data_IF_300376510685
#
_entry.id   IF_300376510685
#
_cell.length_a   1.000
_cell.length_b   1.000
_cell.length_c   1.000
_cell.angle_alpha   90.00
_cell.angle_beta   90.00
_cell.angle_gamma   90.00
#
_symmetry.space_group_name_H-M   'P 1'
#
loop_
_entity.id
_entity.type
_entity.pdbx_description
1 polymer ?
#
# COMPACT_ATOMS: atom_id res chain seq x y z
N UNK A 1 22.92 79.76 37.92
CA UNK A 1 22.74 78.80 37.04
C UNK A 1 22.21 79.16 35.46
N UNK A 2 23.45 78.48 34.95
CA UNK A 2 23.32 79.05 33.45
C UNK A 2 23.07 77.91 32.51
N UNK A 3 22.06 77.46 32.12
CA UNK A 3 22.30 75.79 31.55
C UNK A 3 22.74 76.11 29.83
N UNK A 4 23.92 75.12 29.74
CA UNK A 4 24.21 75.14 28.40
C UNK A 4 23.66 74.12 27.22
N UNK A 5 22.59 74.58 26.41
CA UNK A 5 22.44 73.88 25.36
C UNK A 5 23.17 72.81 24.59
N UNK A 6 22.21 71.74 24.61
CA UNK A 6 22.88 70.52 23.84
C UNK A 6 22.60 70.58 22.43
N UNK A 7 22.91 71.62 22.00
CA UNK A 7 22.54 71.71 19.95
C UNK A 7 23.89 71.28 19.32
N UNK A 8 25.39 71.17 19.64
CA UNK A 8 26.10 71.11 18.69
C UNK A 8 26.77 69.92 18.69
N UNK A 9 26.67 68.63 18.87
CA UNK A 9 27.22 67.37 19.21
C UNK A 9 26.53 66.79 17.84
N UNK A 10 25.11 66.85 17.57
CA UNK A 10 24.78 65.89 16.40
C UNK A 10 25.04 66.72 15.31
N UNK A 11 25.32 68.06 15.00
CA UNK A 11 25.85 68.84 13.47
C UNK A 11 26.66 68.24 13.96
N UNK A 12 27.75 68.32 14.18
CA UNK A 12 29.87 67.89 14.35
C UNK A 12 29.70 66.30 14.17
N UNK A 13 29.08 65.74 14.92
CA UNK A 13 28.95 63.87 14.07
C UNK A 13 28.33 63.87 12.48
N UNK A 14 27.63 64.35 11.87
CA UNK A 14 26.44 64.32 10.73
C UNK A 14 27.58 64.64 9.92
N UNK A 15 28.40 65.79 10.03
CA UNK A 15 29.71 67.01 9.45
C UNK A 15 30.58 65.95 9.54
N UNK A 16 31.21 64.48 9.89
CA UNK A 16 32.84 63.97 10.42
C UNK A 16 32.22 62.83 9.37
N UNK A 17 30.79 62.71 9.68
CA UNK A 17 30.08 61.04 8.84
C UNK A 17 30.35 61.58 7.26
N UNK A 18 29.72 62.44 7.00
CA UNK A 18 29.60 62.95 5.45
C UNK A 18 30.96 62.74 4.80
N UNK A 19 31.95 63.75 5.75
CA UNK A 19 33.58 63.85 5.14
C UNK A 19 34.31 62.16 4.77
N UNK A 20 33.64 61.44 5.78
CA UNK A 20 33.93 60.18 5.91
C UNK A 20 33.79 59.36 4.69
N UNK A 21 32.83 59.67 4.29
CA UNK A 21 31.66 58.44 3.27
C UNK A 21 31.88 59.11 1.83
N UNK A 22 32.55 60.62 1.52
CA UNK A 22 32.79 61.14 0.72
C UNK A 22 33.46 60.61 -0.30
N UNK A 23 34.64 59.92 0.06
CA UNK A 23 35.59 58.91 -0.85
C UNK A 23 35.06 57.55 -1.11
N UNK A 24 33.59 57.21 -0.67
CA UNK A 24 33.41 55.91 -0.75
C UNK A 24 32.15 55.89 -0.97
N UNK A 25 31.48 57.01 -1.58
CA UNK A 25 30.40 57.31 -2.27
C UNK A 25 30.21 56.66 -3.46
N UNK A 26 30.86 56.75 -4.57
CA UNK A 26 31.30 56.10 -5.72
C UNK A 26 31.25 54.50 -5.67
N UNK A 27 31.61 53.84 -4.44
CA UNK A 27 31.59 52.40 -4.04
C UNK A 27 30.29 51.86 -3.41
N UNK A 28 29.67 52.73 -2.28
CA UNK A 28 28.42 52.73 -2.14
C UNK A 28 27.09 53.15 -3.20
N UNK A 29 27.47 53.91 -4.15
CA UNK A 29 26.22 54.17 -4.84
C UNK A 29 26.14 52.83 -5.92
N UNK A 30 27.71 52.02 -6.24
CA UNK A 30 27.60 50.58 -7.02
C UNK A 30 27.22 49.86 -5.89
N UNK A 31 27.27 49.70 -4.65
CA UNK A 31 26.71 48.96 -4.06
C UNK A 31 25.34 48.48 -4.06
N UNK A 32 24.57 49.96 -3.82
CA UNK A 32 23.00 50.11 -4.06
C UNK A 32 22.67 49.45 -5.11
N UNK A 33 23.48 49.80 -5.97
CA UNK A 33 22.66 49.40 -7.78
C UNK A 33 22.78 47.94 -7.87
N UNK A 34 24.58 47.37 -7.57
CA UNK A 34 24.04 45.84 -7.35
C UNK A 34 23.12 45.09 -6.16
N UNK A 35 22.82 45.80 -5.49
CA UNK A 35 21.86 45.59 -4.55
C UNK A 35 20.24 45.88 -5.45
N UNK A 36 20.26 46.53 -5.75
CA UNK A 36 18.76 46.51 -6.42
C UNK A 36 18.70 46.47 -7.91
N UNK A 37 19.64 45.28 -8.36
CA UNK A 37 20.11 44.46 -9.47
C UNK A 37 19.48 43.05 -8.91
N UNK A 38 20.05 42.57 -7.56
CA UNK A 38 19.74 41.49 -6.81
C UNK A 38 18.73 41.48 -6.91
N UNK A 39 17.76 42.35 -6.13
CA UNK A 39 16.81 42.55 -5.69
C UNK A 39 15.11 42.39 -7.07
N UNK A 40 15.66 42.82 -8.12
CA UNK A 40 14.98 42.75 -8.92
C UNK A 40 15.15 41.21 -9.46
N UNK A 41 16.15 40.37 -9.86
CA UNK A 41 16.26 39.33 -10.20
C UNK A 41 15.76 38.52 -8.51
N UNK A 42 15.80 38.69 -7.60
CA UNK A 42 15.13 37.68 -6.71
C UNK A 42 13.90 37.95 -7.26
N UNK A 43 13.04 39.24 -7.40
CA UNK A 43 12.01 39.16 -7.38
C UNK A 43 10.87 38.49 -8.68
N UNK A 44 11.86 38.10 -9.63
CA UNK A 44 11.53 37.83 -10.94
C UNK A 44 11.53 36.58 -10.47
N UNK A 45 12.69 35.55 -10.33
CA UNK A 45 12.84 34.17 -9.84
C UNK A 45 11.71 33.70 -8.86
N UNK A 46 11.10 34.43 -8.10
CA UNK A 46 9.88 34.58 -6.84
C UNK A 46 8.78 34.77 -7.66
N UNK A 47 8.76 35.22 -8.83
CA UNK A 47 7.37 35.49 -9.82
C UNK A 47 7.14 34.45 -10.38
N UNK A 48 8.46 33.77 -10.50
CA UNK A 48 8.36 32.65 -11.73
C UNK A 48 8.10 31.60 -11.07
N UNK A 49 8.65 31.63 -9.70
CA UNK A 49 8.62 30.15 -8.82
C UNK A 49 7.08 30.49 -8.82
N UNK A 50 6.55 31.46 -7.82
CA UNK A 50 5.17 31.40 -7.96
C UNK A 50 4.00 31.20 -8.88
N UNK A 51 4.16 31.57 -10.12
CA UNK A 51 3.39 31.15 -11.32
C UNK A 51 3.84 29.41 -11.45
N UNK A 52 4.79 28.89 -11.50
CA UNK A 52 4.44 27.49 -11.14
C UNK A 52 4.34 26.92 -10.24
N UNK A 53 3.76 27.16 -9.19
CA UNK A 53 3.80 26.52 -7.46
C UNK A 53 2.27 26.91 -7.47
N UNK A 54 1.46 28.10 -8.15
CA UNK A 54 -0.21 28.10 -7.96
C UNK A 54 -0.78 27.71 -8.37
N UNK A 55 -0.46 26.91 -9.44
CA UNK A 55 -1.66 25.46 -9.92
C UNK A 55 -1.45 24.75 -8.65
N UNK A 56 -0.54 24.03 -8.29
CA UNK A 56 -0.25 23.06 -7.46
C UNK A 56 -0.97 23.52 -6.12
N UNK A 57 -0.67 24.43 -5.47
CA UNK A 57 -0.73 24.96 -4.26
C UNK A 57 -2.57 25.09 -4.19
N UNK A 58 -3.26 26.09 -5.73
CA UNK A 58 -4.77 25.82 -5.40
C UNK A 58 -5.25 24.70 -5.43
N UNK A 59 -4.71 23.30 -5.91
CA UNK A 59 -5.49 22.32 -6.04
C UNK A 59 -5.09 21.38 -4.17
N UNK A 60 -3.42 21.73 -3.65
CA UNK A 60 -3.86 21.44 -2.54
C UNK A 60 -4.66 22.21 -0.63
N UNK A 61 -4.95 23.50 -1.81
CA UNK A 61 -5.97 24.22 -0.77
C UNK A 61 -6.95 24.06 -1.11
N UNK A 62 -7.53 22.94 -1.74
CA UNK A 62 -9.32 22.44 -2.36
C UNK A 62 -9.28 21.07 -1.62
N UNK A 63 -8.29 20.27 -1.16
CA UNK A 63 -8.19 19.02 -0.14
C UNK A 63 -8.30 19.66 0.78
N UNK A 64 -10.20 18.48 1.32
CA UNK A 64 -9.96 18.69 2.48
C UNK A 64 -9.19 18.08 3.51
N UNK A 65 -8.05 18.67 3.97
CA UNK A 65 -7.28 17.59 4.63
C UNK A 65 -7.58 17.05 6.35
N UNK A 66 -8.99 17.54 6.39
CA UNK A 66 -9.64 16.72 7.44
C UNK A 66 -10.60 15.91 7.53
N UNK A 67 -10.89 15.75 6.46
CA UNK A 67 -11.58 14.67 5.54
C UNK A 67 -10.87 13.10 5.14
N UNK A 68 -9.44 13.86 4.33
CA UNK A 68 -8.35 12.72 4.43
C UNK A 68 -7.58 12.44 5.85
N UNK A 69 -7.55 12.89 6.58
CA UNK A 69 -6.88 12.54 7.63
C UNK A 69 -8.01 11.77 8.71
N UNK A 70 -9.79 11.97 8.56
CA UNK A 70 -10.18 11.09 9.03
C UNK A 70 -10.35 9.81 8.35
N UNK A 71 -10.48 9.70 6.93
CA UNK A 71 -9.99 8.92 6.25
C UNK A 71 -8.78 7.70 6.08
N UNK A 72 -7.66 7.96 6.65
CA UNK A 72 -6.61 7.59 7.18
C UNK A 72 -6.58 6.83 8.81
N UNK A 73 -7.32 7.61 9.53
CA UNK A 73 -7.23 7.05 10.83
C UNK A 73 -8.21 6.05 10.62
N UNK A 74 -9.41 6.04 10.04
CA UNK A 74 -10.55 4.83 10.18
C UNK A 74 -9.99 3.81 9.07
N UNK A 75 -8.55 3.28 7.80
CA UNK A 75 -8.51 3.31 7.20
C UNK A 75 -8.25 1.59 7.56
N UNK A 76 -7.53 1.29 8.78
CA UNK A 76 -7.03 0.14 9.45
C UNK A 76 -8.37 -0.78 9.81
N UNK A 77 -9.25 -0.08 10.43
CA UNK A 77 -10.64 -0.67 10.69
C UNK A 77 -11.23 -1.43 9.62
N UNK A 78 -11.73 -0.39 8.57
CA UNK A 78 -12.21 -0.76 7.14
C UNK A 78 -11.35 -1.31 6.64
N UNK A 79 -10.23 -1.58 6.32
CA UNK A 79 -9.58 -2.56 5.95
C UNK A 79 -9.64 -3.86 6.22
N UNK A 80 -9.48 -4.21 7.81
CA UNK A 80 -10.03 -5.17 8.07
C UNK A 80 -11.27 -5.86 7.80
N UNK A 81 -12.31 -4.99 8.10
CA UNK A 81 -13.58 -5.50 7.77
C UNK A 81 -13.82 -5.68 6.31
N UNK A 82 -13.28 -5.02 5.33
CA UNK A 82 -12.90 -5.53 3.78
C UNK A 82 -12.48 -6.78 3.86
N UNK A 83 -11.36 -6.87 4.26
CA UNK A 83 -10.35 -8.16 4.09
C UNK A 83 -10.89 -9.61 5.20
N UNK A 84 -12.11 -9.51 5.40
CA UNK A 84 -12.82 -10.24 6.19
C UNK A 84 -13.64 -10.51 5.76
N UNK A 85 -14.86 -9.57 4.64
CA UNK A 85 -15.54 -9.92 3.38
C UNK A 85 -15.01 -10.67 2.33
N UNK A 86 -13.80 -10.21 2.23
CA UNK A 86 -13.37 -10.94 0.64
C UNK A 86 -12.85 -11.90 0.70
N UNK A 87 -12.03 -12.35 2.16
CA UNK A 87 -11.64 -13.60 2.44
C UNK A 87 -12.63 -14.47 2.33
N UNK A 88 -14.33 -14.47 3.14
CA UNK A 88 -14.87 -15.36 2.68
C UNK A 88 -15.39 -15.57 1.78
N UNK A 89 -15.12 -15.24 0.59
CA UNK A 89 -15.35 -15.75 -0.85
C UNK A 89 -14.04 -15.91 -1.38
N UNK A 90 -12.59 -16.32 -0.79
CA UNK A 90 -11.47 -17.26 -0.81
C UNK A 90 -10.77 -15.50 -1.90
N UNK A 91 -10.94 -14.40 -2.04
CA UNK A 91 -9.92 -13.65 -2.15
C UNK A 91 -9.38 -12.90 -0.70
N UNK A 92 -8.27 -12.56 -1.54
CA UNK A 92 -6.86 -11.69 -0.51
C UNK A 92 -6.81 -10.63 -1.31
N UNK A 93 -6.38 -9.13 -0.13
CA UNK A 93 -5.51 -8.51 -0.63
C UNK A 93 -4.84 -7.74 0.37
N UNK A 94 -3.75 -6.28 0.46
CA UNK A 94 -2.89 -6.06 1.11
C UNK A 94 -2.98 -4.90 0.97
N UNK A 95 -1.58 -4.33 1.22
CA UNK A 95 -1.09 -2.68 2.01
C UNK A 95 0.02 -2.92 1.01
N UNK A 96 0.63 -4.30 -0.21
CA UNK A 96 1.28 -3.90 -1.17
C UNK A 96 1.08 -3.26 -2.51
N UNK A 97 0.08 -2.75 -2.67
CA UNK A 97 -0.29 -1.56 -4.00
C UNK A 97 -0.36 -0.38 -3.52
N UNK A 98 -0.62 0.72 -4.32
CA UNK A 98 -0.61 2.08 -3.63
C UNK A 98 -1.83 1.82 -2.72
N UNK A 99 -1.59 2.80 -2.12
CA UNK A 99 -2.41 4.02 -1.09
C UNK A 99 -3.86 4.29 -1.34
N UNK A 100 -3.78 4.57 -3.38
CA UNK A 100 -4.70 5.36 -3.60
C UNK A 100 -5.64 3.81 -3.86
N UNK A 101 -5.10 3.02 -4.38
CA UNK A 101 -5.70 1.52 -5.06
C UNK A 101 -6.42 1.48 -3.94
N UNK A 102 -5.92 0.60 -2.40
CA UNK A 102 -6.39 0.26 -1.73
C UNK A 102 -7.40 1.24 -0.77
N UNK A 103 -7.44 2.43 -0.80
CA UNK A 103 -8.44 3.49 -0.32
C UNK A 103 -9.44 3.10 -1.21
N UNK A 104 -9.65 3.13 -2.67
CA UNK A 104 -10.63 2.88 -3.11
C UNK A 104 -11.07 1.62 -3.54
N UNK A 105 -10.30 0.61 -3.29
CA UNK A 105 -10.86 -0.87 -3.08
C UNK A 105 -11.69 -1.07 -2.16
N UNK A 106 -11.60 -0.30 -0.72
CA UNK A 106 -12.07 -0.79 1.05
C UNK A 106 -13.17 0.14 0.97
N UNK A 107 -12.97 1.21 -0.28
CA UNK A 107 -14.49 2.16 -0.11
C UNK A 107 -15.40 1.09 -1.23
N UNK A 108 -15.28 0.63 -1.89
CA UNK A 108 -15.80 -0.11 -2.70
C UNK A 108 -16.18 -1.10 -2.36
N UNK A 109 -15.59 -2.16 -1.38
CA UNK A 109 -16.12 -3.16 -0.29
C UNK A 109 -16.86 -2.68 0.55
N UNK A 110 -16.94 -1.74 1.34
CA UNK A 110 -18.10 -0.96 2.43
C UNK A 110 -19.70 -1.26 2.34
N UNK A 111 -20.40 -1.05 0.99
CA UNK A 111 -21.51 -1.18 0.95
C UNK A 111 -21.90 -2.06 -0.87
N UNK A 112 -20.92 -3.02 -0.95
CA UNK A 112 -21.56 -3.83 -1.90
C UNK A 112 -22.39 -4.74 -1.71
N UNK A 113 -22.96 -5.39 -2.37
CA UNK A 113 -23.80 -6.70 -2.09
C UNK A 113 -22.93 -7.72 -2.58
N UNK A 114 -22.79 -9.14 -1.61
CA UNK A 114 -22.13 -9.66 -1.12
C UNK A 114 -21.95 -10.87 -2.88
N UNK A 115 -23.00 -10.41 -3.66
CA UNK A 115 -22.86 -11.35 -5.11
C UNK A 115 -21.56 -10.51 -5.81
N UNK A 116 -21.44 -9.27 -5.52
CA UNK A 116 -20.48 -8.47 -6.81
C UNK A 116 -19.16 -8.23 -6.50
N UNK A 117 -18.64 -8.94 -4.76
CA UNK A 117 -17.42 -9.01 -4.31
C UNK A 117 -16.44 -9.93 -5.37
N UNK A 118 -16.56 -10.75 -6.23
CA UNK A 118 -15.87 -11.58 -7.08
C UNK A 118 -15.77 -10.76 -8.21
N UNK A 119 -16.62 -9.87 -8.65
CA UNK A 119 -16.24 -8.83 -9.74
C UNK A 119 -15.51 -7.98 -9.39
N UNK A 120 -15.44 -7.30 -8.26
CA UNK A 120 -14.40 -5.98 -7.55
C UNK A 120 -13.61 -6.73 -7.99
N UNK A 121 -13.50 -7.90 -7.18
CA UNK A 121 -12.01 -8.27 -6.65
C UNK A 121 -11.17 -8.89 -7.77
N UNK A 122 -11.71 -9.42 -9.13
CA UNK A 122 -11.61 -9.45 -10.32
C UNK A 122 -10.89 -8.67 -10.52
N UNK A 123 -11.69 -7.65 -10.86
CA UNK A 123 -11.10 -6.14 -11.46
C UNK A 123 -10.12 -5.54 -11.18
N UNK A 124 -9.52 -5.67 -9.74
CA UNK A 124 -8.44 -4.84 -8.89
C UNK A 124 -7.59 -6.05 -9.25
N UNK A 125 -7.98 -7.70 -8.93
CA UNK A 125 -6.49 -7.90 -9.06
C UNK A 125 -6.36 -8.47 -10.60
N UNK A 126 -7.04 -8.07 -11.74
CA UNK A 126 -6.47 -7.97 -13.33
C UNK A 126 -5.70 -6.65 -13.55
N UNK A 127 -6.45 -5.77 -13.06
CA UNK A 127 -5.75 -4.26 -13.07
C UNK A 127 -3.90 -4.13 -12.63
N UNK A 128 -3.91 -4.92 -11.79
CA UNK A 128 -2.79 -5.14 -10.50
C UNK A 128 -1.91 -6.52 -10.87
N UNK A 129 -2.34 -7.23 -12.15
CA UNK A 129 -1.68 -8.54 -12.12
C UNK A 129 -0.47 -8.38 -12.11
N UNK A 130 0.12 -7.44 -13.38
CA UNK A 130 1.70 -7.28 -14.20
C UNK A 130 1.95 -6.73 -12.85
N UNK A 131 2.05 -5.85 -12.07
CA UNK A 131 2.77 -5.33 -11.47
C UNK A 131 2.73 -6.10 -9.75
N UNK A 132 1.60 -6.85 -9.58
CA UNK A 132 1.67 -8.27 -8.27
C UNK A 132 2.91 -8.69 -8.96
N UNK A 133 3.03 -9.54 -10.24
CA UNK A 133 3.44 -10.56 -10.37
C UNK A 133 4.93 -10.39 -10.67
N UNK A 134 5.38 -9.00 -11.17
CA UNK A 134 6.74 -8.25 -11.41
C UNK A 134 7.31 -8.11 -9.94
N UNK A 135 6.62 -8.03 -8.81
CA UNK A 135 6.93 -7.66 -7.34
C UNK A 135 7.37 -9.27 -6.61
N UNK A 136 6.40 -9.98 -7.48
CA UNK A 136 6.39 -11.14 -6.63
C UNK A 136 7.79 -11.75 -7.19
N UNK A 137 8.37 -11.53 -8.48
CA UNK A 137 9.62 -12.02 -9.02
C UNK A 137 10.80 -11.56 -8.05
N UNK A 138 10.54 -10.19 -8.27
CA UNK A 138 11.88 -9.37 -8.17
C UNK A 138 12.34 -9.46 -6.25
N UNK A 139 11.05 -9.64 -5.39
CA UNK A 139 11.21 -10.16 -4.34
C UNK A 139 11.68 -11.48 -3.73
N UNK A 140 11.55 -12.39 -4.50
CA UNK A 140 11.58 -13.81 -4.57
C UNK A 140 12.43 -14.66 -5.51
N UNK A 141 13.45 -14.31 -5.75
CA UNK A 141 14.49 -14.72 -7.39
C UNK A 141 14.29 -16.38 -7.75
N UNK A 142 14.69 -16.48 -6.08
CA UNK A 142 14.18 -17.89 -6.33
C UNK A 142 13.04 -18.69 -6.38
N UNK A 143 12.05 -18.36 -6.74
CA UNK A 143 11.06 -18.90 -7.10
C UNK A 143 10.52 -18.33 -8.33
N UNK A 144 11.26 -17.33 -8.76
CA UNK A 144 10.99 -16.46 -9.59
C UNK A 144 10.61 -17.32 -11.30
N UNK A 145 11.01 -18.47 -11.83
CA UNK A 145 11.03 -19.50 -12.57
C UNK A 145 10.00 -19.80 -12.68
N UNK A 146 9.29 -20.85 -11.48
CA UNK A 146 7.49 -21.25 -11.17
C UNK A 146 6.84 -20.07 -10.77
N UNK A 147 6.78 -18.43 -10.77
CA UNK A 147 5.69 -18.16 -10.49
C UNK A 147 5.94 -17.39 -11.91
N UNK A 148 6.91 -17.05 -12.58
CA UNK A 148 6.72 -16.94 -14.29
C UNK A 148 6.02 -17.68 -14.94
N UNK A 149 6.48 -19.01 -14.87
CA UNK A 149 5.39 -20.12 -15.40
C UNK A 149 4.08 -19.73 -15.39
N UNK A 150 3.10 -19.63 -14.16
CA UNK A 150 2.13 -19.63 -13.87
C UNK A 150 1.67 -18.48 -14.23
N UNK A 151 1.85 -17.22 -14.26
CA UNK A 151 2.02 -16.18 -14.51
C UNK A 151 1.95 -16.11 -16.17
N UNK A 152 2.58 -17.06 -17.02
CA UNK A 152 2.82 -17.13 -18.75
C UNK A 152 1.43 -17.74 -18.84
N UNK A 153 1.23 -19.08 -17.73
CA UNK A 153 0.20 -19.63 -18.36
C UNK A 153 -1.45 -19.11 -18.14
N UNK A 154 -1.63 -18.48 -17.03
CA UNK A 154 -2.91 -17.84 -16.42
C UNK A 154 -3.08 -16.62 -17.47
N UNK A 155 -1.92 -15.83 -18.11
CA UNK A 155 -2.26 -14.71 -19.64
C UNK A 155 -2.44 -15.30 -20.37
N UNK A 156 -1.54 -16.94 -21.07
CA UNK A 156 -1.75 -16.85 -22.16
C UNK A 156 -2.43 -17.81 -23.04
N UNK A 157 -3.06 -18.84 -21.52
CA UNK A 157 -3.24 -20.17 -21.98
C UNK A 157 -5.04 -20.33 -22.06
N UNK A 158 -5.15 -19.33 -21.73
CA UNK A 158 -6.94 -19.23 -21.50
C UNK A 158 -7.56 -20.29 -20.48
N UNK A 159 -8.28 -21.00 -20.70
CA UNK A 159 -8.91 -21.91 -19.58
C UNK A 159 -7.82 -23.09 -19.07
N UNK A 160 -7.08 -23.57 -19.81
CA UNK A 160 -6.12 -24.29 -19.71
C UNK A 160 -5.07 -23.68 -19.19
N UNK A 161 -4.92 -22.72 -19.25
CA UNK A 161 -3.98 -21.67 -18.18
C UNK A 161 -4.47 -21.86 -17.08
N UNK A 162 -5.38 -21.61 -16.47
CA UNK A 162 -6.19 -21.18 -15.47
C UNK A 162 -5.58 -22.82 -14.45
N UNK A 163 -5.88 -23.98 -15.38
CA UNK A 163 -5.81 -25.23 -14.87
C UNK A 163 -4.03 -25.51 -14.39
N UNK A 164 -3.41 -24.85 -15.06
CA UNK A 164 -1.83 -24.95 -14.78
C UNK A 164 -1.70 -23.86 -13.59
N UNK A 165 -2.11 -22.78 -14.17
CA UNK A 165 -1.32 -21.86 -12.95
C UNK A 165 -1.81 -21.64 -11.33
N UNK A 166 -3.67 -22.10 -10.84
CA UNK A 166 -3.83 -22.37 -9.85
C UNK A 166 -3.54 -23.24 -9.05
N UNK A 167 -2.93 -24.36 -9.15
CA UNK A 167 -1.83 -25.21 -8.29
C UNK A 167 -0.90 -24.49 -8.01
N UNK A 168 0.10 -24.13 -9.01
CA UNK A 168 0.76 -23.55 -8.70
C UNK A 168 1.22 -22.29 -8.24
N UNK A 169 0.64 -21.79 -8.22
CA UNK A 169 0.17 -20.22 -7.29
C UNK A 169 -0.08 -20.60 -5.96
N UNK A 170 -0.92 -21.16 -5.89
CA UNK A 170 -1.42 -22.25 -4.36
C UNK A 170 0.22 -22.63 -3.49
N UNK A 171 0.91 -23.61 -4.64
CA UNK A 171 2.10 -24.45 -4.07
C UNK A 171 3.17 -23.16 -3.76
N UNK A 172 3.25 -22.46 -4.56
CA UNK A 172 4.08 -21.10 -4.35
C UNK A 172 3.95 -20.13 -3.16
N UNK A 173 2.67 -20.01 -2.87
CA UNK A 173 1.73 -19.47 -1.41
C UNK A 173 2.47 -20.13 -0.15
N UNK A 174 1.88 -21.11 -0.80
CA UNK A 174 2.45 -22.41 0.76
C UNK A 174 3.89 -22.16 0.99
N UNK A 175 4.83 -22.27 -0.08
CA UNK A 175 6.37 -22.57 0.19
C UNK A 175 6.65 -21.47 0.71
N UNK A 176 6.12 -20.07 0.54
CA UNK A 176 6.51 -18.55 0.74
C UNK A 176 6.21 -18.23 2.03
N UNK A 177 4.78 -19.00 2.46
CA UNK A 177 4.10 -18.78 3.64
C UNK A 177 5.50 -19.04 5.09
N UNK A 178 5.78 -20.64 4.48
CA UNK A 178 6.86 -21.78 5.09
C UNK A 178 8.00 -20.84 5.16
N UNK A 179 8.77 -19.93 4.60
CA UNK A 179 10.16 -19.78 4.18
C UNK A 179 9.83 -18.15 5.35
N UNK A 180 8.69 -17.26 5.06
CA UNK A 180 8.50 -16.27 5.85
C UNK A 180 8.12 -16.14 7.54
N UNK A 181 7.60 -17.40 7.96
CA UNK A 181 7.13 -17.46 9.32
C UNK A 181 8.27 -18.47 10.02
N UNK A 182 8.96 -19.20 9.04
CA UNK A 182 9.96 -20.07 9.43
C UNK A 182 9.41 -21.17 9.88
N UNK A 183 7.86 -21.91 9.58
CA UNK A 183 7.37 -22.93 10.21
C UNK A 183 7.14 -24.15 9.12
N UNK A 184 7.60 -25.12 9.36
CA UNK A 184 7.53 -26.33 8.18
C UNK A 184 6.01 -26.38 7.50
N UNK A 185 5.36 -26.32 8.53
CA UNK A 185 3.89 -26.86 7.72
C UNK A 185 2.77 -25.72 8.46
N UNK A 186 2.61 -24.24 8.01
CA UNK A 186 1.85 -22.86 8.73
C UNK A 186 0.71 -23.32 7.96
N UNK A 187 -0.06 -23.96 7.34
CA UNK A 187 -1.51 -24.47 6.73
C UNK A 187 -1.70 -25.46 7.43
N UNK A 188 -1.01 -26.14 8.29
CA UNK A 188 -1.59 -27.11 9.06
C UNK A 188 -2.10 -26.67 10.59
N UNK A 189 -3.26 -27.19 11.12
CA UNK A 189 -3.90 -26.86 12.09
C UNK A 189 -2.82 -26.22 13.67
N UNK A 190 -1.75 -27.28 13.46
CA UNK A 190 -0.42 -26.62 14.76
C UNK A 190 -0.09 -25.60 13.87
N UNK A 191 0.70 -25.52 12.64
CA UNK A 191 1.27 -24.32 11.86
C UNK A 191 0.73 -22.69 12.48
N UNK A 192 -0.73 -23.17 11.96
CA UNK A 192 -1.58 -22.04 11.59
C UNK A 192 -1.89 -21.26 13.26
N UNK A 193 -1.85 -22.02 14.40
CA UNK A 193 -2.05 -21.96 15.55
C UNK A 193 -0.56 -21.15 16.24
N UNK A 194 0.27 -22.12 15.59
CA UNK A 194 1.44 -21.33 15.71
C UNK A 194 1.82 -19.91 15.41
N UNK A 195 1.42 -19.78 13.90
CA UNK A 195 1.54 -18.18 12.89
C UNK A 195 0.71 -17.51 13.91
N UNK A 196 -0.54 -17.70 14.06
CA UNK A 196 -1.41 -16.53 15.25
C UNK A 196 -0.54 -16.18 16.60
N UNK A 197 0.15 -17.12 17.01
CA UNK A 197 0.85 -16.70 18.08
C UNK A 197 1.89 -15.52 17.76
N UNK A 198 2.42 -15.62 16.50
CA UNK A 198 3.28 -14.70 16.23
C UNK A 198 2.91 -13.88 16.30
N UNK A 199 1.72 -13.27 15.18
CA UNK A 199 1.14 -12.38 14.70
C UNK A 199 0.65 -11.71 15.78
N UNK A 200 -0.06 -12.59 16.92
CA UNK A 200 -1.02 -11.23 17.61
C UNK A 200 -0.21 -10.89 19.07
N UNK A 201 1.25 -11.18 18.69
CA UNK A 201 2.43 -10.23 19.59
C UNK A 201 2.13 -8.55 19.35
N UNK A 202 1.52 -8.60 18.19
CA UNK A 202 1.57 -6.49 18.13
C UNK A 202 0.47 -6.85 17.48
N UNK A 203 -0.73 -5.99 18.27
CA UNK A 203 -1.96 -5.39 17.83
C UNK A 203 -2.11 -4.76 16.66
N UNK A 204 -1.10 -4.36 16.12
CA UNK A 204 -1.51 -3.30 14.86
C UNK A 204 -1.02 -4.70 13.65
N UNK A 205 -0.23 -5.51 13.75
CA UNK A 205 -0.05 -6.20 12.88
C UNK A 205 -1.83 -7.22 12.49
N UNK A 206 -2.15 -7.45 13.75
CA UNK A 206 -3.05 -8.51 13.58
C UNK A 206 -4.33 -8.19 12.71
N UNK A 207 -4.29 -6.76 12.79
CA UNK A 207 -5.43 -6.62 12.09
C UNK A 207 -5.60 -6.66 10.70
N UNK A 208 -4.42 -6.12 9.89
CA UNK A 208 -3.82 -6.26 9.05
C UNK A 208 -3.39 -7.83 8.12
N UNK A 209 -3.24 -8.63 9.09
CA UNK A 209 -3.04 -10.08 9.05
C UNK A 209 -4.38 -10.79 9.69
N UNK A 210 -5.42 -10.16 9.59
CA UNK A 210 -6.76 -11.04 10.51
C UNK A 210 -6.64 -11.91 8.76
N UNK A 211 -7.01 -12.43 8.05
CA UNK A 211 -6.96 -13.07 7.27
C UNK A 211 -6.58 -14.32 7.42
N UNK A 212 -5.08 -14.38 7.27
CA UNK A 212 -3.80 -15.50 8.20
C UNK A 212 -4.75 -15.79 9.41
N UNK A 213 -5.11 -15.34 10.02
CA UNK A 213 -5.83 -15.65 11.87
C UNK A 213 -7.15 -16.27 11.20
N UNK A 214 -7.64 -16.55 10.26
CA UNK A 214 -8.87 -17.05 10.29
C UNK A 214 -8.76 -18.23 9.64
N UNK A 215 -7.40 -18.33 8.49
CA UNK A 215 -7.62 -19.19 7.39
C UNK A 215 -8.24 -20.70 7.80
N UNK A 216 -8.10 -21.16 8.66
CA UNK A 216 -8.54 -22.51 9.44
C UNK A 216 -10.07 -22.32 9.16
N UNK A 217 -10.92 -21.20 9.14
CA UNK A 217 -12.51 -20.99 9.28
C UNK A 217 -13.25 -20.70 7.40
N UNK A 218 -12.24 -20.30 7.08
CA UNK A 218 -12.62 -19.93 5.40
C UNK A 218 -12.59 -21.10 4.80
N UNK A 219 -13.18 -20.85 3.55
CA UNK A 219 -13.51 -22.04 2.78
C UNK A 219 -12.37 -22.37 1.88
N UNK A 220 -11.33 -21.85 1.89
CA UNK A 220 -9.90 -22.29 0.99
C UNK A 220 -9.14 -23.26 1.51
N UNK A 221 -9.52 -23.58 3.23
CA UNK A 221 -9.03 -24.42 3.90
C UNK A 221 -9.24 -25.31 4.60
N UNK A 222 -10.75 -25.26 4.03
CA UNK A 222 -12.08 -26.11 5.07
C UNK A 222 -11.54 -27.44 4.70
N UNK A 223 -11.33 -28.21 5.54
CA UNK A 223 -10.77 -29.95 5.87
C UNK A 223 -11.90 -30.51 4.74
N UNK A 224 -11.86 -32.03 4.83
CA UNK A 224 -12.37 -32.92 4.19
C UNK A 224 -13.73 -33.07 5.23
N UNK A 225 -13.53 -33.39 6.23
CA UNK A 225 -14.46 -33.40 7.29
C UNK A 225 -15.56 -32.48 7.41
N UNK A 226 -15.30 -31.56 7.32
CA UNK A 226 -15.43 -30.16 7.45
C UNK A 226 -16.76 -29.87 5.98
N UNK A 227 -16.05 -30.09 5.16
CA UNK A 227 -16.78 -30.13 3.58
C UNK A 227 -18.04 -30.76 3.31
N UNK A 228 -17.38 -32.23 4.10
CA UNK A 228 -18.60 -33.44 3.82
C UNK A 228 -20.00 -33.21 5.01
N UNK A 229 -19.49 -32.45 6.60
CA UNK A 229 -20.74 -32.28 7.22
C UNK A 229 -21.57 -30.83 6.63
N UNK A 230 -20.67 -30.01 6.12
CA UNK A 230 -21.31 -29.19 5.04
C UNK A 230 -22.55 -29.40 4.09
N UNK A 231 -21.85 -30.51 2.97
CA UNK A 231 -22.80 -30.72 1.83
C UNK A 231 -23.83 -31.45 2.80
N UNK A 232 -24.22 -32.20 3.49
CA UNK A 232 -24.52 -33.64 4.45
C UNK A 232 -26.13 -32.01 4.85
N UNK A 233 -25.26 -30.76 5.68
CA UNK A 233 -26.42 -30.25 6.51
C UNK A 233 -27.14 -29.17 5.02
N UNK A 234 -26.81 -28.66 4.24
CA UNK A 234 -26.88 -27.80 2.79
C UNK A 234 -28.04 -28.85 1.97
N UNK A 235 -27.71 -30.23 1.91
CA UNK A 235 -27.71 -31.17 0.60
C UNK A 235 -27.26 -30.38 -0.61
N UNK A 236 -25.83 -29.36 -0.40
CA UNK A 236 -24.81 -28.69 -2.07
C UNK A 236 -24.10 -29.69 -2.02
N UNK A 237 -23.68 -29.26 -3.08
CA UNK A 237 -22.09 -30.05 -3.48
C UNK A 237 -21.10 -28.37 -3.09
N UNK A 238 -19.84 -29.01 -2.27
CA UNK A 238 -19.12 -27.92 -2.03
C UNK A 238 -18.37 -26.98 -3.03
N UNK A 239 -18.58 -25.60 -3.97
CA UNK A 239 -18.00 -25.61 -4.96
C UNK A 239 -17.21 -24.12 -4.88
N UNK A 240 -16.72 -23.72 -3.32
CA UNK A 240 -15.85 -22.72 -3.20
C UNK A 240 -14.38 -23.40 -3.82
N UNK A 241 -13.24 -22.39 -4.57
CA UNK A 241 -12.20 -22.86 -4.78
C UNK A 241 -11.11 -23.09 -3.00
N UNK A 242 -10.83 -24.45 -3.03
CA UNK A 242 -10.52 -24.91 -1.86
C UNK A 242 -8.91 -25.97 -2.18
N UNK A 243 -7.89 -25.53 -1.27
CA UNK A 243 -6.78 -25.95 -1.38
C UNK A 243 -6.38 -27.32 -1.87
N UNK A 244 -7.05 -27.81 -0.93
CA UNK A 244 -7.08 -29.00 -0.77
C UNK A 244 -7.39 -30.19 -1.91
N UNK A 245 -8.42 -29.81 -2.55
CA UNK A 245 -9.47 -29.90 -3.48
C UNK A 245 -8.44 -30.18 -4.88
N UNK A 246 -7.51 -29.00 -4.71
CA UNK A 246 -6.94 -28.76 -6.19
C UNK A 246 -5.51 -29.62 -6.20
N UNK A 247 -4.95 -29.33 -5.07
CA UNK A 247 -3.48 -30.05 -4.89
C UNK A 247 -3.57 -31.90 -5.12
N UNK A 248 -4.88 -32.14 -4.28
CA UNK A 248 -5.27 -33.70 -4.28
C UNK A 248 -5.97 -34.02 -5.04
N UNK A 249 -6.33 -33.07 -6.24
CA UNK A 249 -7.07 -33.66 -7.72
C UNK A 249 -8.27 -34.04 -7.06
N UNK A 250 -9.18 -33.82 -5.90
CA UNK A 250 -10.15 -34.06 -5.75
C UNK A 250 -11.36 -33.18 -6.77
N UNK A 251 -10.58 -31.90 -7.11
CA UNK A 251 -11.81 -30.94 -8.16
C UNK A 251 -11.19 -31.34 -9.58
N UNK A 252 -12.22 -31.43 -10.47
CA UNK A 252 -11.84 -31.20 -11.83
C UNK A 252 -12.35 -29.74 -12.76
N UNK A 253 -12.77 -29.00 -12.07
CA UNK A 253 -13.54 -28.07 -12.45
C UNK A 253 -12.95 -26.72 -12.28
N UNK A 254 -11.98 -27.31 -11.32
CA UNK A 254 -11.34 -25.51 -10.75
C UNK A 254 -10.70 -24.51 -11.51
N UNK A 255 -10.20 -24.74 -12.94
CA UNK A 255 -9.84 -24.33 -13.85
C UNK A 255 -10.45 -22.85 -14.54
N UNK A 256 -10.83 -22.02 -13.96
CA UNK A 256 -11.91 -20.60 -14.30
C UNK A 256 -10.79 -19.66 -13.90
N UNK A 257 -10.67 -18.23 -14.64
CA UNK A 257 -10.20 -16.87 -14.63
C UNK A 257 -10.18 -16.91 -12.54
N UNK A 258 -11.39 -16.76 -12.09
CA UNK A 258 -12.04 -16.52 -10.90
C UNK A 258 -10.88 -17.31 -9.87
N UNK A 259 -11.13 -18.44 -9.89
CA UNK A 259 -10.21 -19.82 -9.48
C UNK A 259 -8.49 -19.13 -9.44
N UNK A 260 -7.67 -18.77 -10.73
CA UNK A 260 -6.18 -18.29 -11.00
C UNK A 260 -6.32 -16.96 -9.93
N UNK A 261 -7.42 -16.21 -9.90
CA UNK A 261 -7.22 -14.76 -9.69
C UNK A 261 -7.33 -15.02 -8.24
N UNK A 262 -7.79 -15.37 -7.93
CA UNK A 262 -8.11 -15.95 -6.15
C UNK A 262 -6.99 -16.63 -5.31
N UNK A 263 -6.38 -17.75 -6.19
CA UNK A 263 -5.05 -17.99 -5.78
C UNK A 263 -3.66 -16.93 -6.16
N UNK A 264 -3.70 -16.31 -7.31
CA UNK A 264 -2.69 -15.39 -7.07
C UNK A 264 -2.69 -14.26 -5.97
N UNK A 265 -3.97 -13.89 -5.64
CA UNK A 265 -4.30 -12.81 -4.59
C UNK A 265 -3.90 -13.69 -3.25
N UNK A 266 -3.80 -14.96 -2.72
CA UNK A 266 -3.56 -15.49 -2.06
C UNK A 266 -2.08 -15.24 -2.23
N UNK A 267 -1.38 -15.99 -2.57
CA UNK A 267 0.40 -15.74 -3.25
C UNK A 267 0.92 -14.31 -3.45
N UNK A 268 0.08 -13.15 -3.71
CA UNK A 268 0.26 -11.98 -3.56
C UNK A 268 0.27 -11.93 -2.10
N UNK A 269 -0.70 -11.47 -0.97
CA UNK A 269 -0.90 -11.50 0.19
C UNK A 269 0.24 -12.64 0.93
N UNK A 270 0.59 -13.19 0.79
CA UNK A 270 1.41 -13.91 1.21
C UNK A 270 2.88 -13.48 0.75
N UNK A 271 2.93 -13.59 -0.38
CA UNK A 271 4.57 -13.11 -1.05
C UNK A 271 5.34 -11.53 -0.74
N UNK A 272 4.33 -10.85 -0.59
CA UNK A 272 3.91 -9.01 -0.37
C UNK A 272 3.51 -8.34 1.06
N UNK A 273 2.78 -8.74 1.08
CA UNK A 273 1.36 -7.89 2.39
C UNK A 273 2.38 -8.40 4.07
N UNK A 274 2.65 -10.14 3.94
CA UNK A 274 2.72 -10.39 5.05
C UNK A 274 4.16 -9.76 5.64
N UNK A 275 5.34 -10.47 4.35
CA UNK A 275 6.49 -9.45 4.67
C UNK A 275 6.49 -7.84 4.96
N UNK A 276 5.28 -6.84 4.39
CA UNK A 276 5.83 -5.95 4.47
C UNK A 276 5.49 -5.63 6.07
N UNK A 277 4.09 -6.47 6.54
CA UNK A 277 3.90 -6.02 8.02
C UNK A 277 4.81 -6.66 8.90
N UNK A 278 5.11 -8.08 8.50
CA UNK A 278 6.08 -8.74 9.80
C UNK A 278 7.72 -7.91 9.60
N UNK A 279 8.21 -7.23 8.61
CA UNK A 279 9.12 -6.07 8.81
C UNK A 279 8.73 -4.74 9.58
N UNK A 280 7.52 -4.55 10.24
CA UNK A 280 7.34 -3.25 10.34
C UNK A 280 7.17 -2.07 9.69
N UNK A 281 7.21 -2.66 8.40
CA UNK A 281 6.91 -1.52 7.72
C UNK A 281 5.56 -1.47 7.46
N UNK A 282 5.23 -0.94 8.25
CA UNK A 282 3.45 0.19 9.00
C UNK A 282 3.45 1.03 7.60
N UNK A 283 2.61 1.10 6.63
CA UNK A 283 2.27 2.12 6.00
C UNK A 283 1.99 3.44 6.62
N UNK A 284 1.30 3.33 7.81
CA UNK A 284 1.24 4.32 8.72
C UNK A 284 2.06 4.69 9.29
N UNK A 285 2.99 4.76 9.15
CA UNK A 285 4.83 5.08 9.66
C UNK A 285 4.90 6.89 9.21
N UNK A 286 4.13 7.51 8.33
CA UNK A 286 4.05 8.54 7.86
C UNK A 286 3.10 9.62 8.52
N UNK A 287 3.27 9.44 10.05
CA UNK A 287 2.57 10.38 10.72
C UNK A 287 3.17 10.64 11.65
#
# INVERSE_FOLDING_TARGET
MSQKKPETLAGELEGRLLKAMEPHADTISRGLALFDEFRRRVRAAAEVLASRIEGPLAVLSEIDWVDVKRRLENLPEKSKKAMILASSKGWFFGWNDSLEDLVTLVEKLENVDVNEIDNILADYHRENFESGAQNLIANHPNRAAAISAAVHAHKSLGPSGYFLSTPVFIAQADGLLSEISKLKSPMSEKGLKELRSKIEKDPGSSDLLYPLLILDQLDFLKSESKRNLWAETTGQCFSALNRHQVIHGESSDYGTEINSLKAFSFLVFVGLHLPLILEGRHPTGIL
#
